data_IF_987338080296
#
_entry.id   IF_987338080296
#
_cell.length_a   1.000
_cell.length_b   1.000
_cell.length_c   1.000
_cell.angle_alpha   90.00
_cell.angle_beta   90.00
_cell.angle_gamma   90.00
#
_symmetry.space_group_name_H-M   'P 1'
#
loop_
_entity.id
_entity.type
_entity.pdbx_description
1 polymer ?
#
# COMPACT_ATOMS: atom_id res chain seq x y z
N UNK A 1 -10.56 -50.21 -37.93
CA UNK A 1 -9.37 -49.92 -38.66
C UNK A 1 -8.91 -48.64 -38.54
N UNK A 2 -7.50 -48.67 -38.62
CA UNK A 2 -6.59 -49.40 -37.54
C UNK A 2 -5.15 -48.40 -37.47
N UNK A 3 -4.43 -49.22 -36.44
CA UNK A 3 -3.30 -48.57 -35.47
C UNK A 3 -2.53 -48.46 -36.47
N UNK A 4 -1.57 -47.41 -36.90
CA UNK A 4 -0.73 -47.26 -37.73
C UNK A 4 0.50 -45.87 -36.91
N UNK A 5 0.20 -45.18 -36.29
CA UNK A 5 1.23 -44.36 -35.65
C UNK A 5 1.92 -44.61 -34.12
N UNK A 6 1.58 -45.83 -33.83
CA UNK A 6 2.80 -45.66 -32.57
C UNK A 6 3.63 -47.40 -32.65
N UNK A 7 4.93 -46.69 -32.93
CA UNK A 7 6.11 -47.55 -33.20
C UNK A 7 7.56 -46.57 -32.90
N UNK A 8 8.18 -45.27 -32.13
CA UNK A 8 9.13 -44.90 -32.87
C UNK A 8 9.40 -43.78 -31.34
N UNK A 9 8.75 -44.28 -30.59
CA UNK A 9 9.26 -43.77 -28.85
C UNK A 9 9.70 -44.71 -27.81
N UNK A 10 10.76 -45.41 -27.90
CA UNK A 10 11.39 -47.08 -26.78
C UNK A 10 12.48 -47.20 -26.99
N UNK A 11 13.07 -46.05 -27.61
CA UNK A 11 14.96 -46.34 -26.92
C UNK A 11 15.42 -45.16 -26.22
N UNK A 12 14.72 -44.00 -26.27
CA UNK A 12 15.15 -42.91 -25.16
C UNK A 12 14.87 -42.02 -24.34
N UNK A 13 13.94 -43.20 -23.46
CA UNK A 13 13.34 -42.56 -21.96
C UNK A 13 14.40 -43.69 -20.77
N UNK A 14 15.12 -44.48 -21.08
CA UNK A 14 16.04 -45.20 -20.56
C UNK A 14 16.91 -44.55 -19.59
N UNK A 15 17.63 -43.72 -20.76
CA UNK A 15 18.96 -42.40 -20.63
C UNK A 15 18.68 -41.03 -19.84
N UNK A 16 17.42 -40.69 -19.32
CA UNK A 16 16.97 -39.18 -18.82
C UNK A 16 17.11 -40.03 -17.63
N UNK A 17 16.10 -41.05 -16.65
CA UNK A 17 15.86 -41.23 -15.66
C UNK A 17 17.42 -41.57 -14.64
N UNK A 18 18.35 -41.48 -14.84
CA UNK A 18 19.48 -42.12 -13.85
C UNK A 18 20.03 -40.31 -13.55
N UNK A 19 19.69 -38.90 -14.33
CA UNK A 19 20.45 -37.60 -14.47
C UNK A 19 19.54 -36.88 -12.90
N UNK A 20 18.10 -37.27 -12.64
CA UNK A 20 17.29 -36.74 -12.16
C UNK A 20 16.94 -37.43 -10.70
N UNK A 21 17.91 -37.97 -10.30
CA UNK A 21 17.92 -38.00 -8.54
C UNK A 21 17.20 -37.22 -7.96
N UNK A 22 16.36 -37.02 -7.44
CA UNK A 22 15.67 -35.82 -6.13
C UNK A 22 16.32 -35.87 -5.11
N UNK A 23 17.92 -35.47 -4.96
CA UNK A 23 17.94 -35.10 -3.53
C UNK A 23 16.85 -34.57 -2.44
N UNK A 24 16.16 -35.08 -1.92
CA UNK A 24 15.58 -35.09 -0.84
C UNK A 24 16.42 -34.52 0.54
N UNK A 25 16.15 -33.41 0.67
CA UNK A 25 16.90 -32.88 1.86
C UNK A 25 15.87 -32.93 3.18
N UNK A 26 15.86 -34.46 3.43
CA UNK A 26 14.91 -34.69 4.94
C UNK A 26 15.41 -33.70 5.94
N UNK A 27 14.79 -33.03 5.95
CA UNK A 27 15.08 -31.91 7.85
C UNK A 27 14.82 -33.34 8.90
N UNK A 28 15.14 -32.81 10.01
CA UNK A 28 15.36 -34.04 10.63
C UNK A 28 13.92 -33.46 11.70
N UNK A 29 12.89 -34.91 11.80
CA UNK A 29 12.05 -34.82 12.36
C UNK A 29 11.68 -36.45 13.11
N UNK A 30 12.13 -36.07 14.47
CA UNK A 30 12.11 -37.41 15.53
C UNK A 30 10.69 -37.75 15.96
N UNK A 31 10.21 -38.89 15.59
CA UNK A 31 8.97 -39.75 16.72
C UNK A 31 9.45 -41.74 16.30
N UNK A 32 8.63 -41.74 17.60
CA UNK A 32 9.07 -43.74 17.75
C UNK A 32 7.50 -43.89 17.20
N UNK A 33 7.50 -45.20 17.18
CA UNK A 33 6.50 -46.37 17.40
C UNK A 33 5.66 -47.20 16.98
N UNK A 34 5.48 -47.85 16.58
CA UNK A 34 4.75 -49.18 16.55
C UNK A 34 3.25 -49.27 16.24
N UNK A 35 3.38 -50.64 14.96
CA UNK A 35 1.87 -50.97 15.19
C UNK A 35 1.99 -52.64 15.00
N UNK A 36 1.19 -53.50 15.16
CA UNK A 36 0.57 -54.81 14.44
C UNK A 36 0.16 -55.04 13.56
N UNK A 37 -0.42 -56.42 12.88
CA UNK A 37 -1.35 -57.12 12.82
C UNK A 37 -1.52 -58.34 11.84
N UNK A 38 -0.83 -59.32 11.53
CA UNK A 38 -1.42 -60.74 11.07
C UNK A 38 -2.65 -59.92 9.63
N UNK A 39 -2.08 -60.91 8.03
CA UNK A 39 -1.63 -62.20 7.82
C UNK A 39 -1.55 -61.96 6.44
N UNK A 40 -0.71 -63.48 5.95
CA UNK A 40 -1.27 -64.84 6.09
C UNK A 40 -0.07 -65.46 4.87
N UNK A 41 0.20 -66.75 4.27
CA UNK A 41 -0.02 -68.08 5.24
C UNK A 41 0.71 -68.89 4.96
N UNK A 42 0.99 -70.11 5.64
CA UNK A 42 1.58 -71.58 5.42
C UNK A 42 2.84 -71.72 4.41
N UNK A 43 4.05 -72.44 5.41
CA UNK A 43 5.04 -73.68 4.63
C UNK A 43 4.53 -74.46 4.53
N UNK A 44 4.42 -75.32 4.04
CA UNK A 44 4.98 -76.56 4.17
C UNK A 44 7.03 -77.26 3.79
N UNK A 45 7.28 -78.20 4.55
CA UNK A 45 8.60 -78.43 4.03
C UNK A 45 9.62 -79.49 3.45
N UNK A 46 10.20 -79.33 2.43
CA UNK A 46 10.85 -80.32 1.81
C UNK A 46 12.61 -79.70 2.31
N UNK A 47 13.35 -80.89 2.55
CA UNK A 47 14.79 -81.04 3.18
C UNK A 47 15.51 -81.02 1.79
N UNK A 48 17.18 -80.47 2.11
CA UNK A 48 17.14 -79.94 1.15
C UNK A 48 18.60 -81.62 0.35
N UNK A 49 19.18 -81.62 -0.44
CA UNK A 49 20.92 -81.19 -0.60
C UNK A 49 21.42 -80.50 -1.22
N UNK A 50 22.29 -79.66 -1.07
CA UNK A 50 23.77 -78.97 -1.78
C UNK A 50 23.38 -79.42 -2.94
N UNK A 51 23.96 -78.14 -3.96
CA UNK A 51 24.96 -77.99 -4.91
C UNK A 51 25.28 -76.68 -5.04
N UNK A 52 26.29 -76.22 -4.82
CA UNK A 52 27.17 -75.41 -5.40
C UNK A 52 27.32 -75.18 -7.30
N UNK A 53 27.30 -74.21 -8.01
CA UNK A 53 27.90 -74.34 -9.10
C UNK A 53 26.32 -74.09 -10.02
N UNK A 54 26.07 -72.36 -10.21
CA UNK A 54 25.26 -72.24 -11.04
C UNK A 54 25.53 -70.05 -11.10
N UNK A 55 26.16 -69.69 -11.24
CA UNK A 55 26.25 -68.36 -11.91
C UNK A 55 27.64 -68.20 -13.01
N UNK A 56 28.44 -68.85 -13.59
CA UNK A 56 29.45 -68.57 -14.63
C UNK A 56 28.29 -68.68 -15.89
N UNK A 57 27.60 -70.04 -15.86
CA UNK A 57 27.17 -70.28 -17.38
C UNK A 57 26.32 -69.39 -18.32
N UNK A 58 25.83 -68.29 -17.98
CA UNK A 58 24.79 -67.27 -18.74
C UNK A 58 25.69 -66.72 -19.36
N UNK A 59 26.79 -66.11 -18.72
CA UNK A 59 28.07 -65.14 -19.39
C UNK A 59 28.43 -65.91 -20.48
N UNK A 60 28.69 -66.90 -20.66
CA UNK A 60 29.31 -67.97 -21.88
C UNK A 60 28.55 -68.48 -22.73
N UNK A 61 27.30 -68.70 -22.30
CA UNK A 61 25.74 -69.03 -23.39
C UNK A 61 26.06 -67.77 -24.43
N UNK A 62 26.14 -66.40 -24.04
CA UNK A 62 26.19 -65.28 -25.13
C UNK A 62 27.53 -64.93 -25.98
N UNK A 63 28.66 -65.58 -25.26
CA UNK A 63 29.80 -66.05 -26.12
C UNK A 63 29.75 -66.79 -26.90
N UNK A 64 28.90 -67.49 -27.04
CA UNK A 64 29.30 -68.90 -27.77
C UNK A 64 27.64 -68.88 -28.62
N UNK A 65 27.11 -68.39 -28.77
CA UNK A 65 25.64 -67.85 -29.26
C UNK A 65 26.15 -68.28 -31.27
N UNK A 66 25.02 -68.92 -31.16
CA UNK A 66 24.94 -69.50 -32.93
C UNK A 66 25.94 -68.31 -34.15
N UNK A 67 25.04 -66.97 -34.24
CA UNK A 67 25.83 -65.87 -34.92
C UNK A 67 27.62 -65.36 -34.31
N UNK A 68 27.93 -65.75 -33.23
CA UNK A 68 29.55 -65.45 -33.06
C UNK A 68 30.27 -66.37 -33.44
N UNK A 69 29.92 -67.74 -33.06
CA UNK A 69 30.32 -68.73 -33.84
C UNK A 69 30.28 -69.21 -35.39
N UNK A 70 29.71 -68.80 -35.77
CA UNK A 70 29.47 -68.98 -37.81
C UNK A 70 30.36 -67.81 -37.94
N UNK A 71 30.34 -66.44 -37.61
CA UNK A 71 30.99 -65.70 -38.19
C UNK A 71 32.64 -65.19 -37.81
N UNK A 72 32.84 -66.00 -36.79
CA UNK A 72 34.07 -66.32 -36.06
C UNK A 72 34.97 -68.09 -37.24
N UNK A 73 33.44 -68.58 -37.29
CA UNK A 73 34.09 -69.86 -38.45
C UNK A 73 34.45 -69.45 -39.66
N UNK A 74 33.81 -68.51 -40.82
CA UNK A 74 33.90 -67.51 -41.54
C UNK A 74 34.84 -66.69 -42.03
N UNK A 75 35.88 -66.33 -40.56
CA UNK A 75 36.99 -65.50 -40.73
C UNK A 75 38.21 -66.81 -40.55
N UNK A 76 38.34 -67.81 -39.65
CA UNK A 76 38.92 -68.34 -39.32
C UNK A 76 39.69 -67.72 -37.66
N UNK A 77 38.78 -67.08 -37.23
CA UNK A 77 39.66 -66.96 -36.05
C UNK A 77 38.68 -67.70 -34.27
N UNK A 78 39.31 -68.05 -33.25
CA UNK A 78 38.71 -68.60 -32.77
C UNK A 78 37.35 -68.02 -31.63
N UNK A 79 36.54 -68.54 -31.47
CA UNK A 79 34.99 -67.84 -30.91
C UNK A 79 35.49 -67.08 -29.68
N UNK A 80 36.54 -67.25 -28.65
CA UNK A 80 37.01 -66.11 -27.82
C UNK A 80 36.99 -65.00 -28.65
N UNK A 81 37.90 -65.02 -29.44
CA UNK A 81 38.26 -63.56 -30.03
C UNK A 81 37.19 -62.99 -30.73
N UNK A 82 36.44 -63.70 -31.50
CA UNK A 82 34.96 -63.36 -32.21
C UNK A 82 34.03 -62.67 -31.28
N UNK A 83 34.29 -63.55 -29.67
CA UNK A 83 33.16 -62.50 -29.07
C UNK A 83 33.79 -61.39 -28.59
N UNK A 84 35.06 -61.35 -28.24
CA UNK A 84 35.61 -59.88 -27.42
C UNK A 84 35.56 -59.33 -28.93
N UNK A 85 35.95 -59.51 -29.94
CA UNK A 85 35.42 -58.32 -31.23
C UNK A 85 34.14 -57.41 -31.08
N UNK A 86 33.73 -58.81 -30.76
CA UNK A 86 32.02 -58.05 -30.84
C UNK A 86 31.35 -57.47 -29.71
N UNK A 87 32.12 -57.30 -28.55
CA UNK A 87 31.71 -56.61 -27.44
C UNK A 87 32.61 -55.38 -27.73
N UNK A 88 34.06 -55.29 -27.99
CA UNK A 88 34.31 -53.95 -28.50
C UNK A 88 33.25 -53.29 -29.54
N UNK A 89 33.42 -53.73 -30.38
CA UNK A 89 32.75 -52.98 -31.66
C UNK A 89 31.09 -52.43 -30.99
N UNK A 90 30.59 -53.31 -30.15
CA UNK A 90 29.13 -52.38 -29.75
C UNK A 90 29.75 -51.08 -28.79
N UNK A 91 30.76 -51.71 -27.61
CA UNK A 91 31.42 -50.74 -26.87
C UNK A 91 32.10 -49.75 -27.68
N UNK A 92 32.50 -49.49 -28.77
CA UNK A 92 32.66 -48.32 -29.44
C UNK A 92 32.17 -47.93 -30.21
N UNK A 93 30.82 -48.48 -31.01
CA UNK A 93 29.61 -47.55 -31.18
C UNK A 93 28.58 -47.33 -30.47
N UNK A 94 28.72 -47.34 -29.36
CA UNK A 94 27.81 -46.68 -27.88
C UNK A 94 28.88 -45.72 -27.71
N UNK A 95 30.00 -45.35 -27.60
CA UNK A 95 31.12 -44.73 -27.35
C UNK A 95 30.85 -43.43 -28.55
N UNK A 96 31.08 -43.89 -29.30
CA UNK A 96 30.58 -42.68 -30.76
C UNK A 96 29.35 -42.20 -30.84
N UNK A 97 28.10 -43.35 -30.34
CA UNK A 97 26.78 -42.31 -30.44
C UNK A 97 27.10 -41.46 -28.95
N UNK A 98 26.93 -42.00 -28.03
CA UNK A 98 26.87 -41.11 -27.15
C UNK A 98 28.04 -39.90 -26.87
N UNK A 99 29.02 -39.79 -27.44
CA UNK A 99 30.16 -39.00 -27.64
C UNK A 99 29.85 -37.83 -28.49
N UNK A 100 29.23 -38.19 -29.88
CA UNK A 100 28.21 -37.63 -30.64
C UNK A 100 27.15 -36.50 -30.23
N UNK A 101 26.32 -37.03 -29.55
CA UNK A 101 25.54 -36.51 -28.86
C UNK A 101 26.08 -35.49 -27.94
N UNK A 102 27.05 -36.14 -26.47
CA UNK A 102 27.65 -35.15 -25.77
C UNK A 102 28.63 -33.64 -26.52
N UNK A 103 28.83 -34.15 -27.77
CA UNK A 103 29.68 -33.26 -28.41
C UNK A 103 28.98 -32.20 -28.96
N UNK A 104 28.09 -32.31 -29.55
CA UNK A 104 26.92 -31.84 -30.11
C UNK A 104 26.08 -30.67 -29.04
N UNK A 105 25.86 -31.14 -28.29
CA UNK A 105 24.65 -30.85 -26.63
C UNK A 105 25.64 -30.10 -25.71
N UNK A 106 26.49 -30.28 -25.14
CA UNK A 106 27.15 -29.92 -23.98
C UNK A 106 27.54 -28.37 -24.58
N UNK A 107 28.32 -28.54 -25.49
CA UNK A 107 28.64 -26.32 -25.51
C UNK A 107 27.63 -25.73 -25.93
N UNK A 108 26.38 -26.15 -26.28
CA UNK A 108 24.59 -25.23 -26.42
C UNK A 108 24.58 -25.21 -24.59
N UNK A 109 24.34 -26.32 -23.90
CA UNK A 109 24.09 -25.89 -22.65
C UNK A 109 25.20 -25.05 -21.72
N UNK A 110 25.92 -25.23 -22.09
CA UNK A 110 27.36 -24.37 -21.73
C UNK A 110 27.07 -22.71 -21.88
N UNK A 111 26.98 -22.60 -23.23
CA UNK A 111 26.60 -21.41 -24.11
C UNK A 111 25.51 -20.43 -23.31
N UNK A 112 24.45 -21.25 -23.51
CA UNK A 112 22.92 -20.95 -23.18
C UNK A 112 23.35 -20.74 -21.81
N UNK A 113 23.98 -21.29 -20.64
CA UNK A 113 23.74 -20.88 -19.26
C UNK A 113 24.49 -19.91 -19.18
N UNK A 114 25.22 -19.46 -19.96
CA UNK A 114 26.75 -18.26 -19.80
C UNK A 114 26.09 -16.93 -19.98
N UNK A 115 25.10 -17.01 -21.13
CA UNK A 115 23.77 -15.98 -21.55
C UNK A 115 23.37 -16.02 -20.28
N UNK A 116 22.35 -16.94 -20.19
CA UNK A 116 21.95 -16.50 -18.88
C UNK A 116 22.36 -16.10 -17.54
N UNK A 117 23.69 -16.43 -17.32
CA UNK A 117 24.14 -15.44 -16.11
C UNK A 117 24.99 -14.29 -16.59
N UNK A 118 25.29 -14.18 -17.68
CA UNK A 118 25.43 -12.63 -17.96
C UNK A 118 23.90 -12.18 -17.81
N UNK A 119 23.48 -12.55 -18.61
CA UNK A 119 21.63 -11.77 -18.37
C UNK A 119 21.58 -11.13 -17.13
N UNK A 120 21.30 -12.35 -15.96
CA UNK A 120 21.36 -11.96 -14.90
C UNK A 120 21.98 -11.06 -13.77
N UNK A 121 23.25 -10.65 -14.78
CA UNK A 121 24.44 -9.96 -14.08
C UNK A 121 24.21 -8.37 -14.57
N UNK A 122 23.48 -8.53 -15.67
CA UNK A 122 23.02 -7.38 -16.64
C UNK A 122 21.76 -6.71 -15.64
N UNK A 123 20.92 -7.91 -16.02
CA UNK A 123 19.70 -7.16 -15.14
C UNK A 123 19.55 -6.87 -13.75
N UNK A 124 20.39 -7.46 -12.85
CA UNK A 124 20.72 -6.94 -11.42
C UNK A 124 21.57 -5.78 -11.54
N UNK A 125 22.63 -5.39 -12.50
CA UNK A 125 22.95 -3.90 -12.45
C UNK A 125 22.19 -3.21 -12.86
N UNK A 126 21.61 -3.13 -14.11
CA UNK A 126 20.31 -2.20 -13.64
C UNK A 126 19.45 -2.00 -12.92
N UNK A 127 18.75 -3.07 -12.12
CA UNK A 127 18.35 -2.75 -11.36
C UNK A 127 18.60 -2.04 -9.85
N UNK A 128 20.23 -2.31 -9.10
CA UNK A 128 20.67 -1.77 -8.71
C UNK A 128 20.71 -0.46 -8.78
N UNK A 129 21.19 -0.40 -10.63
CA UNK A 129 21.78 1.41 -10.41
C UNK A 129 20.51 1.96 -10.76
N UNK A 130 19.34 1.43 -11.04
CA UNK A 130 17.53 1.79 -10.84
C UNK A 130 16.96 2.30 -9.48
N UNK A 131 17.42 1.37 -8.26
CA UNK A 131 16.87 1.45 -6.73
C UNK A 131 17.72 2.90 -6.47
N UNK A 132 19.10 3.11 -7.03
CA UNK A 132 20.18 3.94 -6.45
C UNK A 132 19.31 4.99 -7.20
N UNK A 133 19.09 5.37 -8.06
CA UNK A 133 18.89 6.78 -8.57
C UNK A 133 17.18 7.28 -8.32
N UNK A 134 16.42 5.92 -8.01
CA UNK A 134 15.17 6.01 -7.14
C UNK A 134 15.78 6.70 -5.36
N UNK A 135 16.45 5.93 -5.17
CA UNK A 135 17.16 6.49 -3.56
C UNK A 135 17.12 8.08 -3.68
N UNK A 136 18.42 8.35 -4.49
CA UNK A 136 18.82 9.61 -4.22
C UNK A 136 17.64 10.45 -4.63
N UNK A 137 16.46 10.13 -5.89
CA UNK A 137 15.54 11.05 -6.55
C UNK A 137 14.54 11.04 -4.91
N UNK A 138 14.47 10.31 -3.69
CA UNK A 138 13.59 10.60 -2.84
C UNK A 138 14.49 11.29 -1.73
N UNK A 139 15.55 10.89 -1.91
CA UNK A 139 16.67 11.66 -0.75
C UNK A 139 16.25 13.35 -1.45
N UNK A 140 16.83 13.68 -2.36
CA UNK A 140 16.36 14.87 -3.01
C UNK A 140 15.17 15.65 -2.45
N UNK A 141 14.12 14.39 -2.72
CA UNK A 141 12.71 14.97 -2.49
C UNK A 141 12.51 15.59 -0.81
N UNK A 142 13.22 14.51 -0.45
CA UNK A 142 12.74 14.68 1.27
C UNK A 142 14.01 16.18 1.77
N UNK A 143 14.80 16.12 1.65
CA UNK A 143 15.57 17.30 2.00
C UNK A 143 14.99 18.88 1.60
N UNK A 144 13.94 18.38 0.43
CA UNK A 144 13.33 20.01 -0.21
C UNK A 144 12.44 19.79 0.73
N UNK A 145 11.44 19.07 1.11
CA UNK A 145 9.95 19.46 1.61
C UNK A 145 10.79 19.49 3.39
N UNK A 146 11.80 19.28 4.11
CA UNK A 146 12.51 19.96 5.58
C UNK A 146 12.58 21.31 4.98
N UNK A 147 13.39 22.05 3.69
CA UNK A 147 13.68 23.08 3.81
C UNK A 147 12.43 23.56 3.70
N UNK A 148 10.98 23.32 2.90
CA UNK A 148 9.47 24.15 2.61
C UNK A 148 8.71 23.55 4.15
N UNK A 149 9.09 22.85 4.60
CA UNK A 149 8.74 23.28 5.95
C UNK A 149 9.32 23.65 6.97
N UNK A 150 10.43 24.36 6.87
CA UNK A 150 11.21 25.42 8.18
C UNK A 150 10.90 26.48 7.02
N UNK A 151 10.53 26.85 6.08
CA UNK A 151 10.20 28.25 5.26
C UNK A 151 8.58 28.43 5.44
N UNK A 152 8.02 27.27 5.59
CA UNK A 152 6.07 27.57 6.22
C UNK A 152 6.08 27.64 7.70
N UNK A 153 7.28 27.10 8.43
CA UNK A 153 7.44 27.80 9.66
C UNK A 153 7.49 28.77 9.91
N UNK A 154 8.69 29.53 9.51
CA UNK A 154 8.88 30.68 9.92
C UNK A 154 7.75 31.92 8.98
N UNK A 155 7.15 31.79 8.04
CA UNK A 155 6.45 32.46 7.40
C UNK A 155 5.00 32.08 8.28
N UNK A 156 4.63 31.39 8.83
CA UNK A 156 3.42 31.11 9.62
C UNK A 156 3.77 32.06 11.27
N UNK A 157 4.88 31.80 11.22
CA UNK A 157 5.11 32.29 12.78
C UNK A 157 5.22 33.83 12.47
N UNK A 158 5.58 34.48 11.80
CA UNK A 158 5.64 35.41 11.00
C UNK A 158 4.05 36.15 10.76
N UNK A 159 3.67 35.81 9.90
CA UNK A 159 2.00 35.83 9.74
C UNK A 159 0.95 35.80 10.78
N UNK A 160 1.33 34.92 12.17
CA UNK A 160 0.52 35.07 13.14
C UNK A 160 1.03 36.01 14.27
N UNK A 161 2.14 36.79 14.23
CA UNK A 161 2.80 37.62 14.61
C UNK A 161 2.27 39.10 14.49
N UNK A 162 1.84 39.02 13.00
CA UNK A 162 1.21 40.28 12.37
C UNK A 162 0.09 40.41 12.44
N UNK A 163 -1.02 39.20 12.41
CA UNK A 163 -2.26 38.92 12.79
C UNK A 163 -2.52 39.40 14.38
N UNK A 164 -2.10 38.65 15.09
CA UNK A 164 -2.00 39.58 16.52
C UNK A 164 -1.63 41.01 16.48
N UNK A 165 -1.05 41.89 15.96
CA UNK A 165 -1.04 42.94 16.11
C UNK A 165 -1.62 43.94 15.47
N UNK A 166 -2.81 43.04 14.30
CA UNK A 166 -3.65 43.41 13.22
C UNK A 166 -5.47 43.48 13.86
N UNK A 167 -5.33 42.12 15.10
CA UNK A 167 -6.46 41.90 15.61
C UNK A 167 -6.67 42.75 16.81
N UNK A 168 -5.47 43.00 17.64
CA UNK A 168 -5.31 43.66 18.73
C UNK A 168 -5.31 45.00 18.33
N UNK A 169 -4.73 45.58 17.49
CA UNK A 169 -5.20 47.23 16.75
C UNK A 169 -7.20 46.93 16.38
N UNK A 170 -7.40 46.72 15.41
CA UNK A 170 -8.76 46.49 15.32
C UNK A 170 -9.60 46.28 17.00
N UNK A 171 -9.58 45.34 17.53
CA UNK A 171 -10.34 45.28 19.22
C UNK A 171 -10.29 46.34 19.86
N UNK A 172 -8.96 47.08 19.73
CA UNK A 172 -8.50 48.27 20.89
C UNK A 172 -9.10 49.58 19.44
N UNK A 173 -9.90 49.55 18.74
CA UNK A 173 -10.51 50.16 17.63
C UNK A 173 -11.94 50.23 17.90
N UNK A 174 -12.57 48.79 17.78
CA UNK A 174 -13.46 48.43 17.90
C UNK A 174 -14.35 48.72 19.70
N UNK A 175 -13.29 48.49 20.85
CA UNK A 175 -13.55 48.67 22.10
C UNK A 175 -14.04 50.29 21.79
N UNK A 176 -13.38 51.28 21.43
CA UNK A 176 -13.48 52.21 21.21
C UNK A 176 -14.93 52.93 20.81
N UNK A 177 -15.16 52.47 19.76
CA UNK A 177 -16.35 53.02 19.08
C UNK A 177 -17.65 52.58 19.95
N UNK A 178 -17.58 51.23 20.73
CA UNK A 178 -18.36 50.62 21.79
C UNK A 178 -18.63 51.43 22.64
N UNK A 179 -17.45 51.86 23.15
CA UNK A 179 -17.63 52.99 24.39
C UNK A 179 -18.54 54.53 23.53
N UNK A 180 -17.84 55.13 22.59
CA UNK A 180 -18.57 56.43 22.20
C UNK A 180 -19.60 55.97 22.31
N UNK A 181 -20.69 55.08 21.03
CA UNK A 181 -21.61 54.72 21.01
C UNK A 181 -22.21 55.01 22.34
N UNK A 182 -21.97 53.68 23.09
CA UNK A 182 -22.39 53.56 24.70
C UNK A 182 -23.03 55.30 25.15
N UNK A 183 -22.19 55.73 25.38
CA UNK A 183 -21.90 57.39 26.32
C UNK A 183 -22.72 58.00 25.17
N UNK A 184 -22.75 58.08 23.99
CA UNK A 184 -23.89 58.85 23.35
C UNK A 184 -25.72 58.28 23.65
N UNK A 185 -25.19 56.43 23.57
CA UNK A 185 -27.01 56.01 23.52
C UNK A 185 -27.23 56.63 25.49
N UNK A 186 -26.50 56.18 26.13
CA UNK A 186 -26.46 56.89 27.55
C UNK A 186 -26.45 58.36 27.55
N UNK A 187 -26.46 59.15 27.05
CA UNK A 187 -26.05 60.67 26.75
C UNK A 187 -28.19 60.57 26.14
N UNK A 188 -28.37 60.15 25.56
CA UNK A 188 -29.36 60.61 24.55
C UNK A 188 -30.93 60.17 25.54
N UNK A 189 -30.77 58.89 26.46
CA UNK A 189 -31.49 57.97 26.99
C UNK A 189 -31.73 59.14 28.47
N UNK A 190 -30.78 59.25 28.89
CA UNK A 190 -30.99 60.52 29.74
C UNK A 190 -31.41 61.99 29.66
N UNK A 191 -30.88 62.12 28.58
CA UNK A 191 -31.51 63.83 28.06
C UNK A 191 -32.94 63.42 27.84
N UNK A 192 -33.72 62.25 27.33
CA UNK A 192 -34.86 61.91 27.04
C UNK A 192 -35.98 61.36 27.99
N UNK A 193 -35.11 60.75 29.25
CA UNK A 193 -35.72 60.61 30.90
C UNK A 193 -35.38 61.92 31.77
N UNK A 194 -35.02 62.69 31.58
CA UNK A 194 -35.03 63.98 32.18
C UNK A 194 -36.29 65.06 31.42
N UNK A 195 -36.60 64.64 29.79
CA UNK A 195 -37.95 65.29 29.74
C UNK A 195 -38.95 64.75 29.95
N UNK A 196 -39.12 63.32 30.21
CA UNK A 196 -40.43 62.72 30.60
C UNK A 196 -41.25 62.78 31.86
N UNK A 197 -39.96 63.06 32.71
CA UNK A 197 -40.01 63.60 34.43
C UNK A 197 -39.85 65.10 34.02
N UNK A 198 -39.58 66.00 33.24
CA UNK A 198 -40.26 67.33 33.64
C UNK A 198 -42.11 67.30 32.76
N UNK A 199 -42.11 66.72 32.15
CA UNK A 199 -43.75 66.61 31.73
C UNK A 199 -44.30 65.97 32.57
N UNK A 200 -44.23 64.90 33.18
CA UNK A 200 -44.82 64.62 34.41
C UNK A 200 -44.76 65.50 35.41
N UNK A 201 -43.87 66.22 35.76
CA UNK A 201 -44.09 67.05 36.74
C UNK A 201 -44.54 68.14 36.66
N UNK A 202 -44.59 68.86 35.36
CA UNK A 202 -45.53 70.09 34.93
C UNK A 202 -47.17 69.41 34.82
N UNK A 203 -47.17 68.23 34.39
CA UNK A 203 -48.79 67.73 34.54
C UNK A 203 -48.99 67.35 35.84
N UNK A 204 -48.60 66.90 36.78
CA UNK A 204 -48.20 66.75 38.08
C UNK A 204 -49.11 68.03 38.98
N UNK A 205 -48.32 69.46 38.33
CA UNK A 205 -48.31 70.61 39.21
C UNK A 205 -49.66 71.65 38.56
N UNK A 206 -50.42 70.74 36.96
CA UNK A 206 -51.37 71.72 36.60
C UNK A 206 -52.66 70.59 37.52
N UNK A 207 -52.52 69.88 37.46
CA UNK A 207 -53.33 68.82 37.89
C UNK A 207 -53.56 68.98 39.66
N UNK A 208 -52.51 69.55 40.58
CA UNK A 208 -52.41 69.98 41.96
C UNK A 208 -53.24 71.46 41.79
N UNK A 209 -53.01 72.22 41.14
CA UNK A 209 -53.32 74.03 40.58
C UNK A 209 -54.94 73.78 40.24
N UNK A 210 -55.28 72.68 39.77
CA UNK A 210 -56.65 72.42 39.37
C UNK A 210 -57.30 72.17 40.23
N UNK A 211 -57.00 71.11 41.26
CA UNK A 211 -57.71 70.69 42.55
C UNK A 211 -57.82 71.72 43.08
N UNK A 212 -56.91 73.10 43.26
CA UNK A 212 -57.06 74.12 44.25
C UNK A 212 -57.87 75.50 43.88
N UNK A 213 -58.18 75.42 42.26
CA UNK A 213 -59.12 76.10 42.05
C UNK A 213 -60.38 76.77 42.18
N UNK A 214 -60.35 77.51 43.23
CA UNK A 214 -61.74 77.19 43.56
C UNK A 214 -62.13 78.70 42.65
N UNK A 215 -62.81 78.31 41.69
CA UNK A 215 -63.68 79.53 41.18
C UNK A 215 -64.84 80.40 41.67
N UNK A 216 -64.53 81.58 42.22
CA UNK A 216 -65.93 82.24 42.80
C UNK A 216 -65.86 83.56 41.26
N UNK A 217 -66.99 84.07 42.02
CA UNK A 217 -67.49 85.52 40.50
C UNK A 217 -67.17 86.53 40.50
N UNK A 218 -66.16 86.47 41.91
CA UNK A 218 -64.99 87.49 41.47
C UNK A 218 -64.18 87.66 40.98
N UNK A 219 -63.60 86.16 40.98
CA UNK A 219 -62.34 86.35 39.92
C UNK A 219 -62.76 85.60 38.96
N UNK A 220 -63.99 84.89 38.21
CA UNK A 220 -64.57 85.43 37.06
C UNK A 220 -64.84 86.34 35.93
N UNK A 221 -64.94 87.69 36.89
CA UNK A 221 -64.89 88.98 36.63
C UNK A 221 -64.06 89.85 36.10
N UNK A 222 -62.86 89.08 37.22
CA UNK A 222 -61.16 90.15 37.57
C UNK A 222 -60.51 89.19 35.66
N UNK A 223 -61.22 88.01 35.65
CA UNK A 223 -60.28 87.41 34.40
C UNK A 223 -61.45 88.10 33.38
N UNK A 224 -62.36 88.32 33.26
CA UNK A 224 -63.15 88.92 32.28
C UNK A 224 -62.79 90.47 31.74
N UNK A 225 -62.50 91.15 32.66
CA UNK A 225 -62.17 92.34 32.50
C UNK A 225 -60.36 92.85 32.05
N UNK A 226 -59.53 91.61 32.18
CA UNK A 226 -58.04 91.54 32.22
C UNK A 226 -58.18 91.05 30.50
N UNK A 227 -58.85 89.86 30.10
CA UNK A 227 -58.39 89.34 28.52
C UNK A 227 -59.48 90.43 27.80
N UNK A 228 -61.14 91.05 27.77
CA UNK A 228 -61.43 92.59 27.17
C UNK A 228 -59.59 93.61 27.18
N UNK A 229 -59.05 93.87 28.31
CA UNK A 229 -57.97 94.85 28.66
C UNK A 229 -56.66 93.86 27.54
N UNK A 230 -56.92 92.88 27.08
CA UNK A 230 -55.58 92.23 26.62
C UNK A 230 -56.07 92.32 25.20
N UNK A 231 -57.03 91.84 24.38
CA UNK A 231 -57.95 92.12 23.08
C UNK A 231 -57.42 93.81 22.86
N UNK A 232 -57.77 94.69 23.80
CA UNK A 232 -57.73 95.79 23.44
C UNK A 232 -56.20 96.61 23.48
N UNK A 233 -55.47 96.01 24.08
CA UNK A 233 -53.73 96.44 24.00
C UNK A 233 -53.14 95.48 22.49
N UNK A 234 -53.16 94.35 22.76
CA UNK A 234 -52.73 93.69 21.27
C UNK A 234 -53.01 94.52 19.98
N UNK A 235 -54.27 94.43 20.02
CA UNK A 235 -55.50 95.62 18.87
C UNK A 235 -54.15 96.68 18.11
N UNK A 236 -53.80 97.33 18.94
CA UNK A 236 -52.75 98.81 19.17
C UNK A 236 -51.12 98.40 18.55
N UNK A 237 -51.23 97.42 18.73
CA UNK A 237 -49.50 96.72 18.78
C UNK A 237 -49.16 96.02 17.14
N UNK A 238 -50.25 95.63 16.62
CA UNK A 238 -49.86 94.97 15.28
C UNK A 238 -50.77 96.69 14.10
N UNK A 239 -49.78 97.87 14.19
CA UNK A 239 -50.39 98.50 13.42
C UNK A 239 -49.25 99.96 12.90
N UNK A 240 -47.72 99.14 13.55
CA UNK A 240 -46.51 99.44 13.25
C UNK A 240 -45.45 98.76 12.35
#
# INVERSE_FOLDING_TARGET
MTLKTIKRIFPVLVVVTVLFAPVRVTWAQSAQLSSVTSSDQSSPEAQSPDKNQQEENENEAYRHSAAVRALGAKLGLNAEQAATAFTLINFALLVIGVGWVLLKTLPKLFRDRSKAIQKHLTDARTATAEASARLTSVEARLAKLDSQIAEMRTQAEKDSALDEQRIKAAVEDEKKKILEAAEQEITSATSQARRELQQYAADLAIDQAAKKLVVTAETDRLLVQNFARRLTGNAKEGQN
#
